data_IF_879485234094
#
_entry.id   IF_879485234094
#
_cell.length_a   1.000
_cell.length_b   1.000
_cell.length_c   1.000
_cell.angle_alpha   90.00
_cell.angle_beta   90.00
_cell.angle_gamma   90.00
#
_symmetry.space_group_name_H-M   'P 1'
#
loop_
_entity.id
_entity.type
_entity.pdbx_description
1 polymer ?
#
# COMPACT_ATOMS: atom_id res chain seq x y z
N UNK A 1 -18.13 -6.44 -6.14
CA UNK A 1 -16.91 -7.27 -5.23
C UNK A 1 -15.92 -7.10 -6.65
N UNK A 2 -16.38 -7.13 -7.87
CA UNK A 2 -15.72 -6.38 -9.18
C UNK A 2 -14.63 -5.02 -8.70
N UNK A 3 -15.61 -3.97 -8.41
CA UNK A 3 -15.07 -2.52 -8.42
C UNK A 3 -14.00 -2.34 -7.09
N UNK A 4 -13.74 -3.47 -6.35
CA UNK A 4 -12.39 -3.59 -5.37
C UNK A 4 -11.18 -3.90 -5.52
N UNK A 5 -11.61 -5.07 -6.31
CA UNK A 5 -10.66 -5.89 -7.32
C UNK A 5 -10.02 -4.71 -8.57
N UNK A 6 -10.72 -4.12 -9.06
CA UNK A 6 -10.57 -3.17 -10.27
C UNK A 6 -9.86 -2.34 -9.78
N UNK A 7 -9.92 -1.40 -8.43
CA UNK A 7 -9.31 -0.35 -7.88
C UNK A 7 -8.18 -1.09 -7.21
N UNK A 8 -7.94 -2.02 -6.90
CA UNK A 8 -6.75 -2.69 -6.00
C UNK A 8 -5.45 -2.55 -7.57
N UNK A 9 -6.05 -3.45 -8.37
CA UNK A 9 -5.18 -3.96 -9.72
C UNK A 9 -4.69 -2.23 -10.30
N UNK A 10 -5.56 -1.28 -10.66
CA UNK A 10 -5.59 -0.16 -11.03
C UNK A 10 -4.50 0.73 -10.41
N UNK A 11 -4.43 1.09 -8.70
CA UNK A 11 -3.55 0.83 -7.97
C UNK A 11 -2.33 0.35 -7.89
N UNK A 12 -2.28 -0.84 -8.20
CA UNK A 12 -1.23 -1.39 -8.33
C UNK A 12 -0.14 -1.36 -9.47
N UNK A 13 -1.30 -1.22 -10.83
CA UNK A 13 -0.58 -0.63 -11.78
C UNK A 13 0.19 0.65 -12.16
N UNK A 14 -0.55 1.38 -11.37
CA UNK A 14 -0.18 3.13 -11.10
C UNK A 14 1.18 3.11 -10.68
N UNK A 15 1.25 2.57 -9.33
CA UNK A 15 2.33 2.53 -8.06
C UNK A 15 3.50 1.81 -9.44
N UNK A 16 3.36 0.39 -9.97
CA UNK A 16 4.49 -0.82 -10.25
C UNK A 16 4.40 -0.32 -12.19
N UNK A 17 4.41 1.21 -12.59
CA UNK A 17 4.20 1.43 -13.93
C UNK A 17 5.43 1.52 -14.37
N UNK A 18 6.85 1.22 -13.80
CA UNK A 18 7.93 1.36 -14.26
C UNK A 18 8.22 -0.31 -14.69
N UNK A 19 7.60 -0.92 -14.07
CA UNK A 19 7.90 -2.38 -13.71
C UNK A 19 7.08 -3.77 -15.33
N UNK A 20 5.92 -2.70 -15.03
CA UNK A 20 4.85 -3.13 -16.33
C UNK A 20 5.41 -2.85 -17.60
N UNK A 21 6.23 -1.34 -17.95
CA UNK A 21 6.73 -1.20 -18.83
C UNK A 21 8.15 -2.16 -19.23
N UNK A 22 9.25 -2.33 -18.52
CA UNK A 22 9.82 -3.20 -18.25
C UNK A 22 9.44 -4.56 -19.00
N UNK A 23 8.03 -5.26 -18.51
CA UNK A 23 7.51 -6.08 -18.65
C UNK A 23 7.07 -6.17 -20.53
N UNK A 24 6.72 -5.00 -20.88
CA UNK A 24 6.12 -4.86 -22.53
C UNK A 24 4.61 -4.26 -22.13
N UNK A 25 4.04 -4.60 -20.75
CA UNK A 25 2.61 -4.76 -20.20
C UNK A 25 2.25 -3.50 -19.98
N UNK A 26 1.03 -2.99 -20.98
CA UNK A 26 0.21 -1.85 -20.55
C UNK A 26 -0.36 -1.42 -19.28
N UNK A 27 -0.64 -0.92 -18.84
CA UNK A 27 -1.60 -0.85 -17.54
C UNK A 27 -3.56 -1.93 -17.68
N UNK A 28 -3.66 -1.20 -19.13
CA UNK A 28 -5.25 -2.09 -18.98
C UNK A 28 -4.81 -3.28 -19.30
N UNK A 29 -3.95 -3.88 -19.98
CA UNK A 29 -3.78 -5.26 -20.47
C UNK A 29 -3.47 -5.80 -18.85
N UNK A 30 -2.64 -5.62 -17.80
CA UNK A 30 -2.73 -6.05 -16.73
C UNK A 30 -3.88 -5.93 -15.93
N UNK A 31 -4.50 -5.36 -16.00
CA UNK A 31 -6.14 -5.37 -15.52
C UNK A 31 -6.54 -6.24 -16.04
N UNK A 32 -7.03 -6.36 -17.29
CA UNK A 32 -7.81 -7.52 -18.04
C UNK A 32 -7.63 -8.51 -17.90
N UNK A 33 -5.79 -9.01 -17.63
CA UNK A 33 -5.29 -10.35 -17.58
C UNK A 33 -5.71 -10.85 -16.00
N UNK A 34 -5.41 -9.72 -14.90
CA UNK A 34 -5.85 -9.82 -13.58
C UNK A 34 -7.38 -10.37 -13.49
N UNK A 35 -8.22 -10.04 -14.28
CA UNK A 35 -9.62 -9.92 -14.18
C UNK A 35 -9.85 -11.58 -14.93
N UNK A 36 -9.67 -11.65 -15.76
CA UNK A 36 -9.37 -13.25 -16.39
C UNK A 36 -9.05 -14.37 -15.92
N UNK A 37 -7.62 -14.06 -15.09
CA UNK A 37 -7.37 -15.09 -14.13
C UNK A 37 -8.25 -15.40 -13.17
N UNK A 38 -8.61 -13.96 -12.41
CA UNK A 38 -9.90 -14.04 -11.40
C UNK A 38 -10.94 -15.34 -11.47
N UNK A 39 -10.85 -15.36 -12.54
CA UNK A 39 -12.22 -16.31 -12.92
C UNK A 39 -11.93 -17.94 -12.74
N UNK A 40 -10.82 -18.46 -12.75
CA UNK A 40 -10.09 -19.71 -12.32
C UNK A 40 -10.14 -20.03 -10.62
N UNK A 41 -10.44 -21.12 -10.25
CA UNK A 41 -10.43 -21.40 -8.51
C UNK A 41 -9.27 -21.23 -7.74
N UNK A 42 -7.91 -21.19 -8.61
CA UNK A 42 -6.45 -20.62 -8.35
C UNK A 42 -6.66 -19.31 -8.13
N UNK A 43 -6.54 -19.05 -9.16
CA UNK A 43 -6.78 -17.33 -9.68
C UNK A 43 -7.33 -16.66 -8.66
N UNK A 44 -8.82 -16.94 -8.04
CA UNK A 44 -9.53 -16.18 -6.86
C UNK A 44 -8.66 -15.96 -5.79
N UNK A 45 -7.79 -17.44 -5.72
CA UNK A 45 -7.03 -17.61 -3.93
C UNK A 45 -5.75 -16.64 -4.20
N UNK A 46 -5.09 -16.44 -5.25
CA UNK A 46 -3.59 -16.11 -5.56
C UNK A 46 -4.27 -14.50 -5.22
N UNK A 47 -5.56 -14.01 -5.98
CA UNK A 47 -5.94 -12.32 -6.05
C UNK A 47 -6.04 -12.31 -4.92
N UNK A 48 -7.25 -13.01 -3.85
CA UNK A 48 -7.53 -12.74 -2.71
C UNK A 48 -6.19 -12.61 -1.53
N UNK A 49 -5.44 -13.30 -1.70
CA UNK A 49 -4.37 -13.42 -1.33
C UNK A 49 -3.16 -11.95 -1.24
N UNK A 50 -3.14 -11.55 -2.98
CA UNK A 50 -2.73 -9.99 -3.62
C UNK A 50 -3.11 -9.13 -2.48
N UNK A 51 -4.45 -9.40 -2.30
CA UNK A 51 -5.11 -8.38 -1.97
C UNK A 51 -4.71 -8.02 -1.04
N UNK A 52 -5.08 -9.15 0.09
CA UNK A 52 -4.60 -9.05 1.63
C UNK A 52 -3.12 -8.29 1.72
N UNK A 53 -2.03 -8.71 0.71
CA UNK A 53 -0.98 -8.67 1.15
C UNK A 53 -0.71 -7.28 1.08
N UNK A 54 -1.29 -6.45 -0.32
CA UNK A 54 -1.32 -5.37 -0.42
C UNK A 54 -1.77 -4.52 0.67
N UNK A 55 -2.63 -5.07 1.19
CA UNK A 55 -3.56 -4.46 2.34
C UNK A 55 -2.76 -4.39 3.38
N UNK A 56 -1.84 -5.55 3.90
CA UNK A 56 -1.06 -4.89 5.10
C UNK A 56 0.06 -4.23 4.87
N UNK A 57 0.74 -3.99 3.65
CA UNK A 57 1.53 -3.26 3.21
C UNK A 57 1.22 -1.49 3.59
N UNK A 58 0.02 -1.11 3.03
CA UNK A 58 -0.67 -0.12 3.08
C UNK A 58 -0.88 -0.04 4.94
N UNK A 59 -0.96 -1.08 5.44
CA UNK A 59 -1.29 -0.81 7.00
C UNK A 59 -0.16 -0.78 7.68
N UNK A 60 0.96 -1.29 6.97
CA UNK A 60 2.59 -1.06 7.63
C UNK A 60 3.11 0.56 7.08
N UNK A 61 2.82 1.18 6.47
CA UNK A 61 3.44 2.23 6.00
C UNK A 61 2.70 3.49 6.69
N UNK A 62 0.61 2.67 7.07
CA UNK A 62 -0.08 3.76 8.41
C UNK A 62 0.57 4.12 9.34
N UNK A 63 1.00 2.50 9.73
CA UNK A 63 1.76 2.48 11.31
C UNK A 63 3.12 3.03 11.12
N UNK A 64 4.22 3.28 11.02
CA UNK A 64 5.12 3.43 10.59
C UNK A 64 5.26 5.26 10.36
N UNK A 65 4.26 5.91 9.27
CA UNK A 65 3.97 7.49 9.32
C UNK A 65 3.76 7.99 11.04
N UNK A 66 2.71 7.04 11.40
CA UNK A 66 2.14 7.12 13.16
C UNK A 66 3.79 7.68 13.85
N UNK A 67 3.96 6.53 14.01
CA UNK A 67 5.53 6.25 15.10
C UNK A 67 5.97 7.38 14.74
N UNK A 68 6.65 7.65 13.34
CA UNK A 68 7.44 9.07 13.24
C UNK A 68 6.64 10.24 14.07
N UNK A 69 5.66 10.65 13.86
CA UNK A 69 4.67 11.70 14.40
C UNK A 69 4.91 11.29 15.91
N UNK A 70 4.41 10.33 16.54
CA UNK A 70 4.89 10.28 18.13
C UNK A 70 6.48 10.26 18.77
N UNK A 71 7.23 10.39 17.40
CA UNK A 71 8.75 10.55 18.30
C UNK A 71 8.61 12.13 18.07
N UNK A 72 8.34 12.44 17.06
CA UNK A 72 8.44 14.05 16.59
C UNK A 72 7.42 14.91 18.00
N UNK A 73 6.13 14.23 18.74
CA UNK A 73 5.80 15.15 19.96
C UNK A 73 6.53 14.38 20.78
N UNK A 74 7.20 13.33 21.18
CA UNK A 74 7.92 12.88 22.87
C UNK A 74 9.21 13.94 22.60
N UNK A 75 9.91 14.36 21.35
CA UNK A 75 10.91 15.04 21.13
C UNK A 75 10.46 16.91 21.56
N UNK A 76 9.52 17.14 21.27
CA UNK A 76 8.73 18.35 21.87
C UNK A 76 8.48 18.80 23.18
N UNK A 77 7.94 17.59 23.74
CA UNK A 77 7.66 17.31 25.17
C UNK A 77 9.31 17.57 25.70
N UNK A 78 10.37 16.98 25.32
CA UNK A 78 11.46 16.87 26.07
C UNK A 78 12.42 17.98 26.00
N UNK A 79 11.85 19.14 24.65
CA UNK A 79 12.49 20.49 24.14
C UNK A 79 11.55 21.25 25.61
N UNK A 80 10.58 20.89 25.80
CA UNK A 80 9.78 21.69 26.66
C UNK A 80 10.33 21.41 28.31
N UNK A 81 10.56 20.64 28.57
CA UNK A 81 10.82 20.21 30.14
C UNK A 81 12.00 20.54 30.36
N UNK A 82 13.32 20.80 29.65
CA UNK A 82 14.21 21.74 29.39
C UNK A 82 14.09 22.88 29.10
N UNK A 83 13.22 23.48 28.96
CA UNK A 83 13.32 25.18 29.10
C UNK A 83 12.46 24.99 30.16
N UNK A 84 11.61 24.01 31.00
CA UNK A 84 11.11 24.52 32.03
C UNK A 84 11.74 24.00 33.32
N UNK A 85 12.82 23.67 33.16
CA UNK A 85 14.26 23.51 34.36
C UNK A 85 15.17 24.40 34.31
N UNK A 86 14.79 25.60 33.42
CA UNK A 86 15.63 26.53 33.19
C UNK A 86 15.10 27.54 33.79
N UNK A 87 13.76 27.57 34.50
CA UNK A 87 12.89 28.93 34.51
C UNK A 87 12.90 28.81 36.35
#
# INVERSE_FOLDING_TARGET
MTDRIEKIFTKFANEEEEALNKMGMTKTEFIENAKKWSETEDGKLEIQKFILTQEISSLKKQISEIEENIVKKENSIKEIEIELSNL
#
